data_IF_916689196646
#
_entry.id   IF_916689196646
#
_cell.length_a   1.000
_cell.length_b   1.000
_cell.length_c   1.000
_cell.angle_alpha   90.00
_cell.angle_beta   90.00
_cell.angle_gamma   90.00
#
_symmetry.space_group_name_H-M   'P 1'
#
loop_
_entity.id
_entity.type
_entity.pdbx_description
1 polymer ?
#
# COMPACT_ATOMS: atom_id res chain seq x y z
N UNK A 1 0.42 -14.00 -3.31
CA UNK A 1 -0.38 -13.04 -3.34
C UNK A 1 -1.42 -12.82 -4.20
N UNK A 2 -2.92 -12.30 -3.95
CA UNK A 2 -4.01 -11.95 -4.62
C UNK A 2 -4.21 -10.87 -5.06
N UNK A 3 -4.77 -10.03 -6.02
CA UNK A 3 -4.34 -8.96 -6.61
C UNK A 3 -6.25 -8.75 -5.83
N UNK A 4 -6.26 -7.29 -5.58
CA UNK A 4 -7.60 -7.06 -4.72
C UNK A 4 -7.74 -5.68 -5.20
N UNK A 5 -8.94 -5.59 -5.70
CA UNK A 5 -9.50 -3.70 -6.51
C UNK A 5 -9.51 -2.95 -4.96
N UNK A 6 -9.68 -1.55 -4.95
CA UNK A 6 -9.60 -0.81 -4.24
C UNK A 6 -11.51 -0.58 -4.34
N UNK A 7 -11.92 -0.16 -2.78
CA UNK A 7 -13.83 -0.09 -3.26
C UNK A 7 -14.05 0.87 -3.46
N UNK A 8 -13.10 2.23 -2.74
CA UNK A 8 -13.24 3.61 -2.29
C UNK A 8 -12.36 3.97 -3.08
N UNK A 9 -12.59 5.10 -3.98
CA UNK A 9 -11.74 6.43 -4.94
C UNK A 9 -11.94 7.50 -4.20
N UNK A 10 -10.84 8.37 -3.95
CA UNK A 10 -10.97 9.80 -2.98
C UNK A 10 -12.07 10.80 -3.49
N UNK A 11 -12.92 10.77 -2.76
CA UNK A 11 -13.58 11.69 -3.24
C UNK A 11 -13.84 13.01 -2.19
N UNK A 12 -12.76 14.14 -1.77
CA UNK A 12 -12.86 15.16 -0.58
C UNK A 12 -13.95 15.76 -0.54
N UNK A 13 -14.87 15.98 -1.84
CA UNK A 13 -15.71 16.67 -2.04
C UNK A 13 -16.80 16.10 -0.71
N UNK A 14 -17.03 14.75 -0.80
CA UNK A 14 -17.88 14.39 0.22
C UNK A 14 -17.11 13.62 1.60
N UNK A 15 -15.98 14.25 1.69
CA UNK A 15 -14.93 13.98 3.10
C UNK A 15 -14.90 12.18 2.59
N UNK A 16 -14.53 11.71 1.41
CA UNK A 16 -14.31 9.80 1.28
C UNK A 16 -12.78 10.31 0.93
N UNK A 17 -12.32 9.23 2.04
CA UNK A 17 -11.00 9.20 1.76
C UNK A 17 -10.68 7.59 0.72
N UNK A 18 -9.43 7.24 -0.02
CA UNK A 18 -9.33 6.83 -0.80
C UNK A 18 -8.66 4.98 -0.30
N UNK A 19 -9.27 3.82 -0.51
CA UNK A 19 -8.54 2.43 0.41
C UNK A 19 -7.38 1.70 -0.40
N UNK A 20 -6.65 2.57 -1.63
CA UNK A 20 -6.16 1.97 -1.81
C UNK A 20 -4.43 1.01 -0.80
N UNK A 21 -4.51 1.54 -0.08
CA UNK A 21 -3.38 1.04 0.99
C UNK A 21 -4.01 -0.28 1.40
N UNK A 22 -5.81 -0.38 1.73
CA UNK A 22 -6.73 -1.44 2.55
C UNK A 22 -6.42 -2.55 1.48
N UNK A 23 -6.31 -2.18 0.41
CA UNK A 23 -6.40 -3.13 -1.18
C UNK A 23 -5.20 -3.53 -1.03
N UNK A 24 -3.89 -2.98 -0.71
CA UNK A 24 -2.87 -3.69 -1.41
C UNK A 24 -2.71 -4.59 -0.05
N UNK A 25 -2.80 -4.41 1.05
CA UNK A 25 -2.96 -4.91 2.56
C UNK A 25 -3.22 -6.09 1.91
N UNK A 26 -4.64 -6.29 1.81
CA UNK A 26 -5.52 -7.26 1.61
C UNK A 26 -4.65 -8.56 0.24
N UNK A 27 -4.14 -7.37 -0.45
CA UNK A 27 -3.47 -8.13 -1.78
C UNK A 27 -2.31 -8.82 -1.21
N UNK A 28 -1.50 -8.68 -0.27
CA UNK A 28 -0.03 -9.02 0.39
C UNK A 28 -0.25 -10.25 1.47
N UNK A 29 -1.41 -10.09 2.06
CA UNK A 29 -2.15 -10.87 3.43
C UNK A 29 -3.27 -12.22 2.65
N UNK A 30 -3.83 -11.65 1.60
CA UNK A 30 -4.53 -12.52 1.27
C UNK A 30 -5.96 -12.75 1.22
N UNK A 31 -6.32 -11.76 1.88
CA UNK A 31 -7.76 -11.11 2.76
C UNK A 31 -8.84 -10.98 1.66
N UNK A 32 -9.98 -11.19 1.90
CA UNK A 32 -11.02 -10.18 1.29
C UNK A 32 -11.10 -9.44 1.75
N UNK A 33 -10.99 -7.97 0.89
CA UNK A 33 -10.65 -6.76 1.60
C UNK A 33 -12.09 -6.36 2.70
N UNK A 34 -13.24 -7.17 2.95
CA UNK A 34 -13.79 -6.64 4.23
C UNK A 34 -13.45 -6.75 5.49
N UNK A 35 -12.25 -7.54 5.21
CA UNK A 35 -11.56 -8.06 6.50
C UNK A 35 -10.57 -7.42 7.14
N UNK A 36 -10.16 -6.41 6.00
CA UNK A 36 -9.43 -5.42 6.26
C UNK A 36 -9.64 -4.16 6.72
N UNK A 37 -9.47 -3.49 8.03
CA UNK A 37 -9.82 -2.27 8.34
C UNK A 37 -9.68 -1.00 7.10
N UNK A 38 -10.42 0.06 7.02
CA UNK A 38 -10.06 1.48 6.17
C UNK A 38 -9.44 2.34 7.09
N UNK A 39 -8.19 1.73 6.99
CA UNK A 39 -7.01 2.87 8.24
C UNK A 39 -7.35 4.31 7.87
N UNK A 40 -7.08 4.77 6.71
CA UNK A 40 -7.26 6.15 6.84
C UNK A 40 -8.31 6.98 6.72
N UNK A 41 -9.68 6.09 6.67
CA UNK A 41 -10.86 6.95 6.50
C UNK A 41 -11.64 6.64 8.22
N UNK A 42 -10.92 5.54 9.29
CA UNK A 42 -10.69 5.39 10.48
C UNK A 42 -10.02 6.46 11.33
N UNK A 43 -8.87 6.71 10.88
CA UNK A 43 -8.37 7.62 11.49
C UNK A 43 -8.66 8.82 11.29
N UNK A 44 -9.46 9.34 10.45
CA UNK A 44 -10.17 10.26 10.25
C UNK A 44 -9.39 12.12 10.28
N UNK A 45 -7.93 11.70 9.91
CA UNK A 45 -6.94 12.90 9.79
C UNK A 45 -5.85 12.22 10.56
N UNK A 46 -6.03 11.79 11.93
CA UNK A 46 -5.01 11.47 12.67
C UNK A 46 -3.93 10.67 12.56
N UNK A 47 -2.54 10.83 11.59
CA UNK A 47 -1.53 10.02 11.31
C UNK A 47 -1.15 9.21 11.93
N UNK A 48 -0.84 9.45 13.69
CA UNK A 48 -1.03 8.41 14.42
C UNK A 48 -1.31 6.95 14.45
N UNK A 49 -2.77 7.47 14.49
CA UNK A 49 -3.78 6.79 14.84
C UNK A 49 -3.73 5.42 13.51
N UNK A 50 -3.71 6.43 12.35
CA UNK A 50 -3.98 5.32 10.59
C UNK A 50 -2.24 4.70 10.93
N UNK A 51 -1.41 4.94 11.50
CA UNK A 51 -0.16 3.76 11.65
C UNK A 51 -0.08 2.95 12.55
N UNK A 52 -0.56 3.28 13.46
CA UNK A 52 -0.67 2.52 14.83
C UNK A 52 -1.60 1.12 14.49
N UNK A 53 -2.89 1.70 13.96
CA UNK A 53 -3.68 0.82 13.15
C UNK A 53 -3.46 -0.35 12.32
N UNK A 54 -2.70 0.72 11.45
CA UNK A 54 -2.18 -0.81 10.59
C UNK A 54 -1.23 -1.59 10.61
N UNK A 55 -0.02 -1.11 11.71
CA UNK A 55 1.08 -1.76 12.39
C UNK A 55 0.31 -3.23 13.24
N UNK A 56 -0.84 -2.59 14.06
CA UNK A 56 -1.51 -3.27 15.26
C UNK A 56 -2.10 -4.49 14.26
N UNK A 57 -2.80 -4.36 13.27
CA UNK A 57 -3.53 -5.21 12.08
C UNK A 57 -2.75 -6.03 11.31
N UNK A 58 -1.51 -6.21 11.04
CA UNK A 58 -0.62 -6.26 10.50
C UNK A 58 0.24 -7.38 11.47
N UNK A 59 0.46 -7.15 12.80
CA UNK A 59 0.84 -8.04 14.02
C UNK A 59 -0.12 -9.10 14.06
N UNK A 60 -1.32 -8.53 14.07
CA UNK A 60 -2.59 -10.04 14.12
C UNK A 60 -2.75 -10.75 14.00
N UNK A 61 -1.56 -10.38 12.09
CA UNK A 61 -1.68 -11.34 11.45
C UNK A 61 -0.30 -12.11 11.35
N UNK A 62 0.14 -11.95 12.04
CA UNK A 62 2.04 -12.42 12.72
C UNK A 62 3.01 -11.57 11.44
N UNK A 63 3.09 -10.30 11.31
CA UNK A 63 4.01 -9.66 10.38
C UNK A 63 3.64 -8.42 10.78
N UNK A 64 5.13 -7.61 10.88
CA UNK A 64 5.32 -5.94 10.79
C UNK A 64 5.48 -5.69 9.64
N UNK A 65 4.70 -4.10 9.58
CA UNK A 65 4.77 -3.68 8.41
C UNK A 65 6.00 -2.56 8.46
N UNK A 66 7.00 -2.94 7.84
CA UNK A 66 7.98 -2.21 7.51
C UNK A 66 8.55 -1.18 6.13
N UNK A 67 8.69 0.30 6.57
CA UNK A 67 8.66 1.26 4.81
C UNK A 67 10.00 1.27 5.03
N UNK A 68 10.76 1.47 3.88
CA UNK A 68 11.88 1.73 3.80
C UNK A 68 11.74 2.62 2.20
N UNK A 69 13.14 3.25 2.28
CA UNK A 69 13.22 3.96 0.75
C UNK A 69 13.68 3.28 -0.01
N UNK A 70 12.93 4.08 -1.66
CA UNK A 70 12.86 2.79 -2.70
C UNK A 70 14.55 2.34 -2.83
N UNK A 71 15.24 3.31 -2.91
CA UNK A 71 16.89 3.11 -3.13
C UNK A 71 17.13 2.13 -2.31
N UNK A 72 16.58 1.52 -1.45
CA UNK A 72 17.22 0.74 -0.51
C UNK A 72 16.77 -0.41 -0.67
N UNK A 73 16.04 -1.20 -1.46
CA UNK A 73 15.07 -1.91 -1.97
C UNK A 73 15.90 -3.19 -3.11
N UNK A 74 16.65 -2.45 -3.95
CA UNK A 74 17.55 -3.54 -4.63
C UNK A 74 17.98 -4.30 -4.13
N UNK A 75 18.76 -3.93 -3.28
CA UNK A 75 19.64 -5.16 -2.30
C UNK A 75 19.04 -6.03 -1.86
N UNK A 76 17.69 -5.87 -1.32
CA UNK A 76 16.08 -6.93 -0.99
C UNK A 76 16.17 -8.31 -2.08
N UNK A 77 16.07 -7.90 -2.92
CA UNK A 77 15.61 -8.82 -3.87
C UNK A 77 17.08 -9.51 -5.04
N UNK A 78 16.45 -10.51 -4.96
CA UNK A 78 17.32 -11.81 -5.70
C UNK A 78 17.16 -12.06 -6.70
N UNK A 79 17.95 -13.35 -7.36
CA UNK A 79 17.78 -14.07 -8.45
C UNK A 79 16.78 -14.91 -8.50
N UNK A 80 16.40 -15.39 -7.03
CA UNK A 80 15.72 -16.49 -6.79
C UNK A 80 14.22 -15.49 -5.63
N UNK A 81 12.96 -15.89 -6.30
CA UNK A 81 11.73 -16.14 -5.90
C UNK A 81 11.62 -14.38 -5.88
N UNK A 82 10.35 -14.28 -5.46
CA UNK A 82 9.18 -13.74 -5.66
C UNK A 82 9.13 -12.68 -4.01
N UNK A 83 9.40 -11.44 -4.15
CA UNK A 83 9.15 -10.18 -3.07
C UNK A 83 8.22 -9.44 -3.32
N UNK A 84 6.75 -9.79 -2.69
CA UNK A 84 5.94 -9.39 -2.86
C UNK A 84 6.10 -7.88 -1.80
N UNK A 85 5.70 -6.45 -2.12
CA UNK A 85 5.27 -5.74 -1.31
C UNK A 85 4.38 -4.70 -1.67
N UNK A 86 4.53 -3.69 -0.17
CA UNK A 86 3.91 -2.68 -0.89
C UNK A 86 4.56 -1.17 -1.68
N UNK A 87 4.27 -1.22 -2.94
CA UNK A 87 4.73 0.53 -3.02
C UNK A 87 4.20 1.40 -3.12
N UNK A 88 4.53 3.15 -2.85
CA UNK A 88 3.68 4.11 -2.41
C UNK A 88 4.65 5.51 -2.91
N UNK A 89 4.04 6.74 -3.46
CA UNK A 89 4.39 7.27 -4.01
C UNK A 89 3.53 8.40 -4.33
N UNK A 90 3.06 9.29 -5.22
CA UNK A 90 2.63 10.35 -5.97
C UNK A 90 1.75 10.03 -6.89
N UNK A 91 0.24 10.08 -6.54
CA UNK A 91 -0.78 10.12 -7.37
C UNK A 91 -0.74 10.59 -8.80
N UNK A 92 -0.90 10.14 -9.93
CA UNK A 92 -0.71 10.76 -11.41
C UNK A 92 -2.24 11.34 -11.54
N UNK A 93 -3.30 10.97 -10.46
CA UNK A 93 -4.31 11.97 -10.80
C UNK A 93 -4.31 13.09 -10.06
N UNK A 94 -3.25 14.18 -10.24
CA UNK A 94 -3.14 15.35 -9.52
C UNK A 94 -3.38 16.24 -8.99
N UNK A 95 -4.00 15.15 -7.72
CA UNK A 95 -5.03 15.98 -6.77
C UNK A 95 -3.88 16.22 -5.05
N UNK A 96 -2.67 15.54 -5.50
CA UNK A 96 -1.90 16.00 -4.31
C UNK A 96 -1.47 15.01 -3.53
N UNK A 97 -2.05 13.67 -3.53
CA UNK A 97 -2.40 12.73 -2.77
C UNK A 97 -1.37 11.32 -3.07
N UNK A 98 -0.65 10.75 -1.89
CA UNK A 98 -0.20 9.68 -2.43
C UNK A 98 -1.00 8.36 -2.75
N UNK A 99 -0.45 7.22 -3.57
CA UNK A 99 -1.39 6.03 -3.69
C UNK A 99 -0.42 5.29 -3.58
N UNK A 100 -0.51 3.94 -3.15
CA UNK A 100 0.02 2.40 -3.03
C UNK A 100 -0.67 1.32 -4.19
N UNK A 101 0.33 1.02 -4.51
CA UNK A 101 0.36 -0.42 -5.43
C UNK A 101 0.90 -1.58 -4.73
N UNK A 102 0.85 -3.09 -5.11
CA UNK A 102 1.67 -4.01 -5.39
C UNK A 102 2.93 -4.03 -5.91
N UNK A 103 3.73 -4.10 -5.30
CA UNK A 103 5.38 -4.01 -5.95
C UNK A 103 5.28 -5.76 -5.92
N UNK A 104 6.28 -6.32 -6.84
CA UNK A 104 7.18 -7.35 -6.58
C UNK A 104 8.37 -7.18 -7.05
N UNK A 105 9.98 -7.79 -6.22
CA UNK A 105 10.92 -7.37 -7.15
C UNK A 105 11.35 -5.57 -7.24
N UNK A 106 11.16 -4.63 -6.58
CA UNK A 106 10.54 -3.39 -6.92
C UNK A 106 10.04 -2.85 -8.04
N UNK A 107 9.54 -3.90 -8.84
CA UNK A 107 8.15 -3.31 -10.02
C UNK A 107 7.34 -3.32 -9.55
N UNK A 108 6.29 -2.57 -10.34
CA UNK A 108 4.63 -2.60 -9.59
C UNK A 108 4.32 -3.71 -10.58
N UNK A 109 3.34 -4.60 -10.35
CA UNK A 109 2.79 -5.56 -10.51
C UNK A 109 1.24 -5.25 -10.36
N UNK A 110 0.89 -4.95 -9.96
CA UNK A 110 -0.57 -4.33 -9.67
C UNK A 110 -0.84 -2.92 -9.02
N UNK A 111 -1.69 -2.40 -9.59
CA UNK A 111 -2.90 -0.96 -9.01
C UNK A 111 -3.72 -1.31 -8.52
N UNK A 112 -4.33 -0.58 -7.48
CA UNK A 112 -5.69 -1.72 -7.20
C UNK A 112 -6.71 -0.52 -8.06
N UNK A 113 -6.10 0.50 -7.82
CA UNK A 113 -7.21 1.79 -8.86
C UNK A 113 -7.69 1.59 -9.58
N UNK A 114 -9.14 1.65 -10.15
CA UNK A 114 -9.71 0.87 -11.28
C UNK A 114 -9.23 1.50 -12.79
N UNK A 115 -7.76 2.97 -12.58
CA UNK A 115 -7.72 3.15 -13.98
C UNK A 115 -5.78 2.39 -14.45
N UNK A 116 -6.00 1.70 -13.00
CA UNK A 116 -4.07 0.79 -13.20
C UNK A 116 -3.24 1.54 -13.93
N UNK A 117 -3.46 3.41 -13.48
CA UNK A 117 -2.34 4.37 -13.99
C UNK A 117 -1.07 4.41 -13.30
N UNK A 118 -1.16 3.62 -11.77
CA UNK A 118 0.21 3.23 -11.00
C UNK A 118 0.76 4.53 -10.41
N UNK A 119 1.78 4.82 -10.28
CA UNK A 119 2.30 5.87 -9.64
C UNK A 119 2.94 7.28 -10.69
N UNK A 120 3.03 8.41 -10.26
CA UNK A 120 3.71 9.85 -11.12
C UNK A 120 5.35 10.00 -10.24
N UNK A 121 5.85 10.51 -10.79
CA UNK A 121 7.42 10.96 -10.63
C UNK A 121 8.38 10.31 -10.64
N UNK A 122 9.51 10.36 -10.13
CA UNK A 122 10.47 9.66 -9.64
C UNK A 122 10.06 8.42 -8.98
N UNK A 123 10.44 7.42 -9.50
CA UNK A 123 10.78 6.28 -8.84
C UNK A 123 11.78 6.02 -7.87
N UNK A 124 13.04 6.94 -7.69
CA UNK A 124 13.49 6.73 -6.60
C UNK A 124 12.84 7.63 -5.22
N UNK A 125 12.32 8.76 -5.40
CA UNK A 125 11.35 9.25 -4.00
C UNK A 125 10.73 8.71 -3.69
N UNK A 126 10.26 6.88 -4.28
CA UNK A 126 9.40 6.18 -4.15
C UNK A 126 9.26 5.38 -2.48
N UNK A 127 8.65 4.90 -1.66
CA UNK A 127 8.54 3.94 -0.73
C UNK A 127 8.06 2.44 -0.92
N UNK A 128 9.14 1.85 -0.03
CA UNK A 128 8.36 0.34 -0.44
C UNK A 128 7.99 0.33 1.14
N UNK A 129 7.01 -0.93 1.09
CA UNK A 129 6.94 -1.10 2.52
C UNK A 129 6.46 -2.97 2.42
N UNK A 130 7.15 -3.84 3.47
CA UNK A 130 7.24 -5.17 3.57
C UNK A 130 6.25 -5.78 4.41
N UNK A 131 5.93 -6.48 4.46
CA UNK A 131 5.09 -7.65 5.18
C UNK A 131 6.10 -8.62 6.22
N UNK A 132 7.03 -7.96 7.19
CA UNK A 132 8.59 -8.77 8.11
C UNK A 132 7.70 -9.89 8.76
N UNK A 133 7.38 -11.14 8.68
CA UNK A 133 7.33 -12.00 9.88
C UNK A 133 7.86 -11.53 11.17
N UNK A 134 6.74 -11.46 12.50
CA UNK A 134 6.87 -10.87 13.73
C UNK A 134 7.47 -11.96 14.48
#
# INVERSE_FOLDING_TARGET
MKPVDQQFVHRPEIGQHGDCQRAVIASLLELPIEQVPHFLQDANGDATEYWESLQRFCRSHGFVYLVIPARSGGGFFGDDGDVFHEISGPSPRGNGVTHAVVGCNGQVVFDPHPSRAGLAGDPATWEHAYLVRA
#
